data_IF_638600364678
#
_entry.id   IF_638600364678
#
_cell.length_a   1.000
_cell.length_b   1.000
_cell.length_c   1.000
_cell.angle_alpha   90.00
_cell.angle_beta   90.00
_cell.angle_gamma   90.00
#
_symmetry.space_group_name_H-M   'P 1'
#
loop_
_entity.id
_entity.type
_entity.pdbx_description
1 polymer ?
#
# COMPACT_ATOMS: atom_id res chain seq x y z
N UNK A 1 -16.05 31.37 1.79
CA UNK A 1 -16.23 30.48 1.58
C UNK A 1 -16.38 30.31 -0.09
N UNK A 2 -16.21 29.44 -1.14
CA UNK A 2 -16.48 30.05 -2.52
C UNK A 2 -17.31 28.60 -2.98
N UNK A 3 -17.98 28.77 -3.87
CA UNK A 3 -18.31 27.08 -3.91
C UNK A 3 -17.51 26.37 -4.74
N UNK A 4 -16.38 26.61 -5.11
CA UNK A 4 -15.17 25.95 -6.09
C UNK A 4 -14.57 25.71 -4.59
N UNK A 5 -14.29 25.83 -3.88
CA UNK A 5 -14.14 25.58 -2.24
C UNK A 5 -14.65 24.47 -1.98
N UNK A 6 -16.03 24.39 -1.52
CA UNK A 6 -17.23 23.74 -1.26
C UNK A 6 -16.83 22.43 -1.97
N UNK A 7 -16.99 22.65 -3.16
CA UNK A 7 -17.04 21.69 -4.17
C UNK A 7 -15.38 20.58 -4.21
N UNK A 8 -14.62 21.67 -3.60
CA UNK A 8 -13.21 20.91 -3.37
C UNK A 8 -12.92 20.19 -2.18
N UNK A 9 -14.34 20.49 -1.13
CA UNK A 9 -13.92 19.80 0.27
C UNK A 9 -14.58 18.83 0.40
N UNK A 10 -15.93 18.74 -0.43
CA UNK A 10 -16.81 17.88 -0.04
C UNK A 10 -16.03 16.33 -1.37
N UNK A 11 -15.06 17.04 -2.18
CA UNK A 11 -14.41 15.74 -3.09
C UNK A 11 -13.37 14.72 -2.07
N UNK A 12 -12.70 15.99 -0.88
CA UNK A 12 -11.76 15.50 -0.02
C UNK A 12 -12.16 14.18 0.99
N UNK A 13 -13.83 14.81 1.77
CA UNK A 13 -14.27 14.36 2.56
C UNK A 13 -14.48 13.22 1.92
N UNK A 14 -15.46 12.74 0.99
CA UNK A 14 -15.72 11.84 0.46
C UNK A 14 -14.72 10.50 0.00
N UNK A 15 -13.64 11.18 -0.22
CA UNK A 15 -12.29 10.48 -0.15
C UNK A 15 -11.49 9.62 0.93
N UNK A 16 -11.92 10.55 1.87
CA UNK A 16 -11.93 10.05 3.25
C UNK A 16 -12.20 8.84 4.13
N UNK A 17 -13.91 9.41 4.04
CA UNK A 17 -15.17 8.18 4.10
C UNK A 17 -14.61 6.87 3.16
N UNK A 18 -14.47 6.72 1.87
CA UNK A 18 -13.97 5.28 1.26
C UNK A 18 -12.57 5.03 2.29
N UNK A 19 -11.64 5.95 2.52
CA UNK A 19 -10.32 5.41 2.81
C UNK A 19 -10.92 5.16 4.36
N UNK A 20 -11.89 5.10 4.99
CA UNK A 20 -12.11 5.05 6.66
C UNK A 20 -10.90 5.72 7.54
N UNK A 21 -10.49 6.79 7.08
CA UNK A 21 -9.48 7.71 7.67
C UNK A 21 -9.42 9.31 7.49
N UNK A 22 -8.90 9.88 8.35
CA UNK A 22 -8.87 11.46 7.99
C UNK A 22 -7.27 11.64 7.97
N UNK A 23 -6.70 10.66 8.19
CA UNK A 23 -5.20 10.54 7.51
C UNK A 23 -4.53 9.77 7.02
N UNK A 24 -5.09 9.33 5.78
CA UNK A 24 -4.69 8.32 4.51
C UNK A 24 -2.91 8.41 4.66
N UNK A 25 -2.25 7.41 4.67
CA UNK A 25 -0.70 6.92 4.18
C UNK A 25 -0.82 6.33 3.65
N UNK A 26 0.16 5.84 2.52
CA UNK A 26 0.02 5.01 1.47
C UNK A 26 1.33 3.54 2.69
N UNK A 27 0.52 2.13 2.93
CA UNK A 27 1.72 1.18 3.62
C UNK A 27 2.88 1.02 3.59
N UNK A 28 2.99 1.46 2.01
CA UNK A 28 4.46 0.94 1.45
C UNK A 28 5.20 2.16 1.55
N UNK A 29 5.02 3.47 1.16
CA UNK A 29 5.93 4.43 0.57
C UNK A 29 5.69 5.48 1.41
N UNK A 30 4.25 5.48 3.00
CA UNK A 30 4.13 7.22 3.57
C UNK A 30 3.90 8.23 2.78
N UNK A 31 3.09 7.87 1.13
CA UNK A 31 2.76 8.76 0.48
C UNK A 31 1.60 9.24 1.56
N UNK A 32 1.51 10.56 1.79
CA UNK A 32 0.28 11.22 2.37
C UNK A 32 -0.98 11.88 1.99
N UNK A 33 -0.64 11.95 0.33
CA UNK A 33 -1.69 12.87 -0.50
C UNK A 33 -2.88 11.87 -0.81
N UNK A 34 -4.34 12.13 -0.02
CA UNK A 34 -5.69 11.47 -0.39
C UNK A 34 -5.37 11.32 -1.61
N UNK A 35 -5.51 12.45 -2.38
CA UNK A 35 -6.02 12.61 -3.57
C UNK A 35 -5.60 11.24 -4.38
N UNK A 36 -4.18 10.72 -4.31
CA UNK A 36 -3.82 9.40 -4.81
C UNK A 36 -4.03 8.10 -4.24
N UNK A 37 -4.88 8.02 -3.32
CA UNK A 37 -5.38 6.73 -2.42
C UNK A 37 -6.16 5.95 -3.05
N UNK A 38 -5.81 4.45 -2.79
CA UNK A 38 -6.69 3.53 -3.53
C UNK A 38 -6.42 2.42 -2.27
N UNK A 39 -7.64 1.36 -2.44
CA UNK A 39 -7.58 0.85 -1.61
C UNK A 39 -7.14 -0.73 -2.21
N UNK A 40 -6.29 -1.37 -1.64
CA UNK A 40 -5.63 -2.21 -2.45
C UNK A 40 -6.12 -3.94 -1.57
N UNK A 41 -7.07 -5.10 -2.64
CA UNK A 41 -7.71 -6.01 -2.11
C UNK A 41 -6.39 -6.90 -2.19
N UNK A 42 -6.06 -7.35 -0.74
CA UNK A 42 -4.82 -8.35 -0.55
C UNK A 42 -4.74 -9.40 -1.07
N UNK A 43 -6.13 -10.33 -1.15
CA UNK A 43 -6.03 -11.55 -1.77
C UNK A 43 -6.43 -11.46 -3.16
N UNK A 44 -6.53 -10.48 -3.78
CA UNK A 44 -7.49 -10.04 -4.47
C UNK A 44 -9.18 -9.77 -4.85
N UNK A 45 -9.74 -8.69 -5.50
CA UNK A 45 -11.15 -8.20 -5.51
C UNK A 45 -12.23 -9.02 -4.94
N UNK A 46 -11.69 -10.70 -6.05
CA UNK A 46 -13.23 -11.18 -5.83
C UNK A 46 -13.13 -12.51 -4.45
N UNK A 47 -11.51 -12.40 -4.15
CA UNK A 47 -11.79 -13.43 -2.88
C UNK A 47 -11.97 -13.02 -1.99
N UNK A 48 -11.66 -11.64 -1.55
CA UNK A 48 -11.56 -11.43 0.34
C UNK A 48 -11.40 -9.70 0.12
N UNK A 49 -12.33 -9.65 1.34
CA UNK A 49 -12.45 -8.01 1.35
C UNK A 49 -11.88 -7.05 2.03
N UNK A 50 -10.81 -7.69 2.64
CA UNK A 50 -9.54 -7.26 3.39
C UNK A 50 -8.77 -6.75 2.55
N UNK A 51 -8.38 -4.92 3.05
CA UNK A 51 -7.98 -3.87 1.86
C UNK A 51 -6.67 -3.55 2.54
N UNK A 52 -5.71 -2.81 2.61
CA UNK A 52 -4.85 -1.84 2.47
C UNK A 52 -4.78 -0.55 1.52
N UNK A 53 -4.85 0.70 2.27
CA UNK A 53 -4.84 1.74 1.54
C UNK A 53 -2.76 1.85 0.83
N UNK A 54 -3.15 2.11 -0.21
CA UNK A 54 -2.09 2.43 -1.08
C UNK A 54 -1.76 3.84 -2.01
N UNK A 55 -0.75 3.97 -2.32
CA UNK A 55 -0.99 5.03 -3.53
C UNK A 55 -1.04 4.58 -4.62
N UNK A 56 -1.43 4.95 -6.03
CA UNK A 56 -1.86 4.52 -7.32
C UNK A 56 -0.55 3.71 -7.91
N UNK A 57 0.90 4.41 -7.26
CA UNK A 57 1.88 4.13 -7.68
C UNK A 57 2.13 2.45 -7.04
N UNK A 58 2.47 2.74 -5.98
CA UNK A 58 2.26 1.62 -4.77
C UNK A 58 0.98 0.27 -5.75
N UNK A 59 -0.30 0.69 -5.44
CA UNK A 59 -1.15 -0.10 -5.81
C UNK A 59 -0.90 -0.91 -7.08
N UNK A 60 -0.56 -0.16 -8.13
CA UNK A 60 -0.17 -0.85 -9.65
C UNK A 60 1.31 -1.83 -9.82
N UNK A 61 2.21 -2.15 -8.81
CA UNK A 61 3.05 -2.19 -8.44
C UNK A 61 2.35 -3.83 -8.09
N UNK A 62 1.54 -3.66 -6.96
CA UNK A 62 1.54 -4.97 -6.30
C UNK A 62 0.61 -5.66 -7.13
N UNK A 63 -0.46 -5.39 -7.51
CA UNK A 63 -1.58 -5.19 -8.79
C UNK A 63 -0.45 -6.33 -9.08
N UNK A 64 0.34 -5.68 -9.90
CA UNK A 64 1.32 -6.58 -10.79
C UNK A 64 1.73 -7.73 -10.43
N UNK A 65 2.80 -7.87 -9.12
CA UNK A 65 3.17 -8.98 -8.47
C UNK A 65 1.73 -10.35 -8.14
N UNK A 66 0.49 -9.51 -8.55
CA UNK A 66 -0.50 -10.85 -7.81
C UNK A 66 -0.63 -11.16 -9.66
N UNK A 67 -0.35 -11.14 -10.14
CA UNK A 67 -0.80 -11.60 -11.75
C UNK A 67 0.49 -12.86 -11.81
N UNK A 68 1.41 -13.22 -10.96
CA UNK A 68 2.57 -14.04 -11.13
C UNK A 68 1.98 -15.13 -9.98
N UNK A 69 0.81 -14.87 -9.30
CA UNK A 69 0.37 -15.70 -8.65
C UNK A 69 0.15 -17.21 -9.14
N UNK A 70 -0.04 -18.28 -8.71
CA UNK A 70 -0.88 -19.92 -9.34
C UNK A 70 -1.88 -19.04 -9.93
N UNK A 71 -2.18 -20.08 -11.21
CA UNK A 71 -3.74 -19.84 -12.18
C UNK A 71 -4.85 -20.11 -11.15
N UNK A 72 -5.55 -20.02 -10.89
CA UNK A 72 -6.54 -20.46 -10.63
C UNK A 72 -7.64 -21.74 -10.78
N UNK A 73 -7.96 -22.85 -10.25
CA UNK A 73 -8.70 -24.00 -10.80
C UNK A 73 -9.91 -23.89 -10.26
N UNK A 74 -10.83 -23.78 -11.34
CA UNK A 74 -12.45 -23.92 -10.56
C UNK A 74 -12.77 -25.66 -10.13
N UNK A 75 -11.89 -26.69 -10.18
CA UNK A 75 -12.20 -27.41 -8.80
C UNK A 75 -11.51 -27.32 -8.06
N UNK A 76 -11.10 -26.12 -7.05
CA UNK A 76 -10.17 -26.11 -6.29
C UNK A 76 -11.07 -25.47 -5.00
N UNK A 77 -10.86 -26.15 -3.82
CA UNK A 77 -11.36 -25.54 -2.77
C UNK A 77 -11.91 -24.11 -2.63
N UNK A 78 -12.45 -23.33 -2.32
CA UNK A 78 -12.81 -22.08 -2.56
C UNK A 78 -11.84 -21.16 -1.38
N UNK A 79 -12.05 -21.65 0.00
CA UNK A 79 -11.60 -21.38 1.00
C UNK A 79 -10.20 -21.35 1.28
N UNK A 80 -9.43 -22.53 1.00
CA UNK A 80 -7.77 -23.01 0.81
C UNK A 80 -7.48 -22.27 -0.47
N UNK A 81 -7.93 -21.60 -1.59
CA UNK A 81 -8.06 -20.67 -2.58
C UNK A 81 -7.21 -19.41 -1.83
N UNK A 82 -8.84 -18.94 -1.45
CA UNK A 82 -8.86 -17.83 -0.51
C UNK A 82 -7.56 -17.56 0.35
N UNK A 83 -7.46 -18.44 1.28
CA UNK A 83 -6.19 -18.35 2.19
C UNK A 83 -4.96 -18.14 1.65
N UNK A 84 -4.60 -19.37 0.25
CA UNK A 84 -3.69 -19.11 -0.19
C UNK A 84 -3.28 -17.85 -0.83
N UNK A 85 -3.96 -17.17 -1.87
CA UNK A 85 -4.04 -15.72 -2.48
C UNK A 85 -3.89 -14.81 -1.32
N UNK A 86 -4.61 -14.70 0.23
CA UNK A 86 -4.11 -13.70 0.96
C UNK A 86 -2.78 -13.96 1.32
N UNK A 87 -2.24 -15.61 1.46
CA UNK A 87 -0.69 -15.43 2.00
C UNK A 87 0.36 -14.92 0.82
N UNK A 88 -0.24 -14.92 -0.19
CA UNK A 88 1.05 -14.86 -1.12
C UNK A 88 0.84 -12.92 -1.59
N UNK A 89 -0.59 -12.38 -1.59
CA UNK A 89 -0.16 -11.06 -1.44
C UNK A 89 -0.23 -9.96 -0.21
N UNK A 90 -0.26 -10.72 1.11
CA UNK A 90 0.41 -10.34 1.92
C UNK A 90 2.12 -10.56 1.85
N UNK A 91 2.84 -11.56 1.54
CA UNK A 91 3.95 -11.73 0.97
C UNK A 91 4.70 -10.65 0.12
N UNK A 92 3.96 -10.04 -0.92
CA UNK A 92 4.58 -9.35 -1.56
C UNK A 92 3.99 -7.83 -1.22
N UNK A 93 3.28 -7.84 0.08
CA UNK A 93 3.03 -6.68 0.70
C UNK A 93 3.99 -6.46 1.51
N UNK A 94 4.96 -7.40 2.44
CA UNK A 94 6.14 -7.97 3.42
C UNK A 94 7.41 -7.81 2.33
N UNK A 95 7.40 -8.26 1.17
CA UNK A 95 8.89 -7.71 0.36
C UNK A 95 9.18 -6.81 0.25
N UNK A 96 8.28 -5.33 -0.01
CA UNK A 96 8.48 -4.58 -0.41
C UNK A 96 8.86 -3.05 0.69
N UNK A 97 8.07 -3.77 1.65
CA UNK A 97 8.53 -3.60 3.15
C UNK A 97 9.62 -3.56 3.54
N UNK A 98 10.93 -4.48 2.97
CA UNK A 98 11.40 -5.17 3.35
C UNK A 98 12.52 -4.35 2.60
N UNK A 99 12.42 -4.52 1.58
CA UNK A 99 13.09 -3.28 0.42
C UNK A 99 13.51 -1.98 0.66
N UNK A 100 12.09 -1.23 1.54
CA UNK A 100 12.58 -0.14 2.41
C UNK A 100 13.11 0.19 3.12
N UNK A 101 12.68 -1.02 3.91
CA UNK A 101 13.77 -0.89 5.73
C UNK A 101 14.99 -1.14 5.52
N UNK A 102 15.84 -1.95 4.31
CA UNK A 102 17.38 -1.98 4.08
C UNK A 102 17.59 -1.03 3.45
N UNK A 103 16.97 -0.01 2.80
CA UNK A 103 17.72 1.21 1.92
C UNK A 103 17.42 2.37 3.24
N UNK A 104 16.45 2.47 4.33
CA UNK A 104 16.27 3.02 5.27
C UNK A 104 17.59 2.78 6.04
N UNK A 105 17.67 1.41 6.78
CA UNK A 105 18.88 0.98 7.26
C UNK A 105 20.36 1.27 7.14
N UNK A 106 20.61 1.44 5.98
CA UNK A 106 22.01 1.46 5.59
C UNK A 106 21.98 2.94 4.92
N UNK A 107 21.13 3.74 4.59
CA UNK A 107 21.51 5.14 4.96
C UNK A 107 21.70 5.83 6.05
N UNK A 108 20.59 5.27 7.01
CA UNK A 108 20.90 6.01 8.51
C UNK A 108 22.89 5.34 8.47
N UNK A 109 22.75 4.03 8.48
CA UNK A 109 24.58 3.85 9.01
C UNK A 109 25.85 4.85 8.36
N UNK A 110 25.28 5.04 6.78
CA UNK A 110 26.34 6.20 6.08
C UNK A 110 26.04 7.14 6.38
N UNK A 111 25.20 8.11 6.90
CA UNK A 111 24.79 9.10 7.65
C UNK A 111 25.54 9.39 8.81
N UNK A 112 25.68 8.28 9.79
CA UNK A 112 26.04 8.43 10.85
C UNK A 112 28.07 8.95 11.08
N UNK A 113 28.26 7.72 9.59
CA UNK A 113 29.80 8.19 10.01
C UNK A 113 30.25 10.07 9.46
N UNK A 114 29.07 10.29 8.60
CA UNK A 114 29.42 11.55 8.25
C UNK A 114 28.82 12.96 8.96
N UNK A 115 28.05 12.30 10.25
CA UNK A 115 27.96 13.26 11.08
C UNK A 115 28.42 13.39 11.71
N UNK A 116 29.39 12.14 12.66
CA UNK A 116 30.34 11.39 13.26
C UNK A 116 32.12 12.37 13.26
N UNK A 117 32.06 12.50 11.73
CA UNK A 117 33.44 13.02 11.26
C UNK A 117 33.14 14.58 11.14
N UNK A 118 31.85 15.41 11.30
CA UNK A 118 31.44 16.46 11.13
C UNK A 118 31.60 17.10 12.47
N UNK A 119 31.62 16.09 13.89
CA UNK A 119 31.88 16.87 14.82
C UNK A 119 33.40 16.60 15.33
N UNK A 120 33.73 15.90 14.92
CA UNK A 120 35.42 15.69 15.38
C UNK A 120 36.34 17.21 14.56
#
# INVERSE_FOLDING_TARGET
MTDVDLKRELRKQRALERLATNTPYCGMCGEPDWRCMELHHVAGQKRDDTTVILCRNCHRKVSDDQKDHPVSDLNADAVLEAIGRFLLGLADLLRRIIDTLTVFGTTLIERSVQDGEAVR
#
